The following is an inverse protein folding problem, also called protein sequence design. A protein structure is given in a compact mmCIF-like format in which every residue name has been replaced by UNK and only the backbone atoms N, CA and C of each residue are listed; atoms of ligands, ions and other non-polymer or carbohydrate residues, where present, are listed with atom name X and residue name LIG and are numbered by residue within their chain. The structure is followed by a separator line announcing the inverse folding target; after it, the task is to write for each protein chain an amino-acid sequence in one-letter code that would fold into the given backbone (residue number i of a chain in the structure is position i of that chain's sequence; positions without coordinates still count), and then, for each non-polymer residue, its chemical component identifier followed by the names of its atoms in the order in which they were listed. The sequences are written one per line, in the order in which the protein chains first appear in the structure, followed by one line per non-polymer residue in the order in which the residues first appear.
data_IF_012881187905
#
_entry.id   IF_012881187905
#
_cell.length_a   1.000
_cell.length_b   1.000
_cell.length_c   1.000
_cell.angle_alpha   90.00
_cell.angle_beta   90.00
_cell.angle_gamma   90.00
#
_symmetry.space_group_name_H-M   'P 1'
#
loop_
_entity.id
_entity.type
_entity.pdbx_description
1 polymer ?
#
# COMPACT_ATOMS: atom_id res chain seq x y z
N UNK A 1 -52.42 54.04 15.18
CA UNK A 1 -53.16 52.82 15.10
C UNK A 1 -52.22 52.11 16.16
N UNK A 2 -52.38 51.55 17.34
CA UNK A 2 -51.84 50.79 18.27
C UNK A 2 -52.15 49.53 18.12
N UNK A 3 -50.85 48.58 18.29
CA UNK A 3 -51.60 46.95 18.46
C UNK A 3 -49.79 46.69 19.46
N UNK A 4 -49.79 46.05 20.39
CA UNK A 4 -49.62 45.35 21.48
C UNK A 4 -48.30 44.78 20.68
N UNK A 5 -47.52 43.67 21.40
CA UNK A 5 -47.58 43.37 22.80
C UNK A 5 -46.59 42.87 23.56
N UNK A 6 -46.57 42.64 24.77
CA UNK A 6 -45.47 42.27 25.68
C UNK A 6 -45.10 40.59 25.58
N UNK A 7 -43.96 39.87 25.87
CA UNK A 7 -44.37 40.02 27.59
C UNK A 7 -42.38 39.57 27.86
N UNK A 8 -41.70 40.02 29.10
CA UNK A 8 -40.82 39.55 29.86
C UNK A 8 -41.26 39.13 31.42
N UNK A 9 -40.77 37.64 31.47
CA UNK A 9 -40.89 37.45 32.76
C UNK A 9 -39.63 36.48 32.61
N UNK A 10 -38.71 36.48 33.71
CA UNK A 10 -37.31 36.51 34.49
C UNK A 10 -37.91 35.87 36.00
N UNK A 11 -36.83 35.08 35.98
CA UNK A 11 -36.72 34.21 37.72
C UNK A 11 -36.91 33.02 37.61
N UNK A 12 -35.73 32.27 38.27
CA UNK A 12 -35.54 32.17 39.86
C UNK A 12 -34.29 31.12 39.83
N UNK A 13 -32.74 31.29 39.95
CA UNK A 13 -31.83 30.38 40.45
C UNK A 13 -32.46 29.40 41.38
N UNK A 14 -31.36 28.15 41.32
CA UNK A 14 -31.48 27.36 42.38
C UNK A 14 -30.32 26.36 42.06
N UNK A 15 -29.03 26.75 43.31
CA UNK A 15 -28.31 25.76 43.30
C UNK A 15 -28.41 24.49 44.00
N UNK A 16 -27.85 23.26 43.65
CA UNK A 16 -27.64 22.12 44.57
C UNK A 16 -26.56 21.38 44.43
N UNK A 17 -25.68 21.84 46.08
CA UNK A 17 -24.59 21.06 46.23
C UNK A 17 -24.67 19.43 45.79
N UNK A 18 -24.38 18.89 45.50
CA UNK A 18 -23.74 17.37 45.78
C UNK A 18 -22.48 17.02 45.36
N UNK A 19 -21.74 17.32 46.56
CA UNK A 19 -20.22 16.06 46.71
C UNK A 19 -20.57 14.83 46.43
N UNK A 20 -19.45 14.30 45.66
CA UNK A 20 -19.01 12.81 45.65
C UNK A 20 -17.63 12.70 45.06
N UNK A 21 -17.10 12.26 45.58
CA UNK A 21 -16.14 10.80 45.32
C UNK A 21 -15.44 11.48 44.18
N UNK A 22 -14.07 11.52 44.49
CA UNK A 22 -13.13 10.98 43.35
C UNK A 22 -13.14 9.66 42.82
N UNK A 23 -13.58 9.64 41.85
CA UNK A 23 -12.91 8.37 40.64
C UNK A 23 -12.24 8.22 39.54
N UNK A 24 -10.35 8.50 39.75
CA UNK A 24 -10.06 8.23 39.17
C UNK A 24 -10.07 7.40 38.29
N UNK A 25 -10.43 7.99 36.93
CA UNK A 25 -10.49 7.28 35.87
C UNK A 25 -8.91 7.34 35.09
N UNK A 26 -8.03 6.12 35.95
CA UNK A 26 -7.02 5.65 35.22
C UNK A 26 -7.65 5.49 33.61
N UNK A 27 -7.39 6.49 32.51
CA UNK A 27 -7.29 5.45 31.65
C UNK A 27 -5.91 4.77 31.72
N UNK A 28 -6.24 3.24 31.34
CA UNK A 28 -5.33 2.23 30.78
C UNK A 28 -5.30 2.75 29.73
N UNK A 29 -4.10 3.41 29.07
CA UNK A 29 -3.41 3.31 27.77
C UNK A 29 -2.91 1.99 27.61
N UNK A 30 -3.96 1.16 27.03
CA UNK A 30 -3.84 -0.10 26.29
C UNK A 30 -2.78 0.56 25.36
N UNK A 31 -0.91 0.69 25.38
CA UNK A 31 -0.61 0.83 24.31
C UNK A 31 -0.64 -1.05 23.75
N UNK A 32 -1.46 -0.91 23.13
CA UNK A 32 -1.53 -1.52 21.71
C UNK A 32 0.10 -1.67 21.23
N UNK A 33 0.89 -2.41 22.01
CA UNK A 33 2.19 -2.95 21.41
C UNK A 33 2.13 -3.56 20.30
N UNK A 34 1.64 -3.02 19.47
CA UNK A 34 1.86 -3.70 17.99
C UNK A 34 2.77 -3.90 16.91
N UNK A 35 3.90 -4.24 18.05
CA UNK A 35 5.22 -4.59 17.05
C UNK A 35 4.60 -5.84 16.27
N UNK A 36 3.70 -5.99 15.49
CA UNK A 36 3.61 -6.87 14.25
C UNK A 36 5.36 -6.67 13.82
N UNK A 37 6.18 -7.60 14.25
CA UNK A 37 7.23 -7.66 13.07
C UNK A 37 6.21 -8.37 11.71
N UNK A 38 6.05 -7.62 10.98
CA UNK A 38 5.48 -7.60 9.65
C UNK A 38 7.00 -7.99 8.81
N UNK A 39 6.83 -9.71 9.30
CA UNK A 39 7.99 -10.36 8.43
C UNK A 39 7.30 -10.42 6.69
N UNK A 40 8.15 -9.45 6.03
CA UNK A 40 7.95 -9.40 4.17
C UNK A 40 8.11 -10.87 3.86
N UNK A 41 7.07 -10.98 2.88
CA UNK A 41 6.86 -12.17 2.22
C UNK A 41 7.25 -12.38 1.04
N UNK A 42 7.86 -13.49 0.27
CA UNK A 42 8.59 -13.37 -1.04
C UNK A 42 7.23 -13.54 -2.51
N UNK A 43 7.30 -13.08 -3.23
CA UNK A 43 5.92 -13.11 -4.30
C UNK A 43 6.79 -12.89 -5.41
N UNK A 44 6.45 -14.07 -6.51
CA UNK A 44 7.08 -14.12 -7.49
C UNK A 44 5.88 -13.41 -8.95
N UNK A 45 6.86 -12.48 -9.49
CA UNK A 45 5.80 -11.80 -10.20
C UNK A 45 6.60 -12.08 -11.61
N UNK A 46 5.40 -12.92 -12.70
CA UNK A 46 5.81 -13.35 -13.87
C UNK A 46 5.37 -11.71 -14.64
N UNK A 47 6.19 -10.93 -15.73
CA UNK A 47 6.25 -9.88 -16.40
C UNK A 47 6.26 -10.15 -18.24
N UNK A 48 5.58 -10.00 -19.13
CA UNK A 48 4.80 -10.99 -19.91
C UNK A 48 5.45 -9.41 -20.77
N UNK A 49 5.48 -9.67 -22.32
CA UNK A 49 4.79 -8.80 -23.19
C UNK A 49 3.09 -8.12 -23.33
N UNK A 50 2.47 -7.02 -23.26
CA UNK A 50 1.12 -6.88 -23.08
C UNK A 50 0.65 -6.88 -24.49
N UNK A 51 -0.47 -6.57 -24.52
CA UNK A 51 -1.27 -6.19 -26.01
C UNK A 51 -0.85 -5.33 -26.95
N UNK A 52 -0.16 -3.88 -26.40
CA UNK A 52 0.60 -2.67 -27.07
C UNK A 52 1.98 -3.23 -27.46
N UNK A 53 2.41 -4.64 -27.33
CA UNK A 53 3.71 -4.26 -27.68
C UNK A 53 3.99 -4.87 -29.46
N UNK A 54 4.97 -4.42 -29.79
CA UNK A 54 5.21 -4.02 -31.13
C UNK A 54 6.58 -4.64 -31.67
N UNK A 55 6.28 -5.79 -32.40
CA UNK A 55 7.28 -6.93 -32.80
C UNK A 55 8.12 -6.20 -33.72
N UNK A 56 8.28 -5.48 -34.37
CA UNK A 56 8.25 -4.72 -35.07
C UNK A 56 10.13 -3.58 -34.68
N UNK A 57 9.71 -3.34 -33.52
CA UNK A 57 10.40 -2.58 -32.64
C UNK A 57 11.29 -2.81 -31.85
N UNK A 58 12.63 -2.60 -31.98
CA UNK A 58 13.51 -3.13 -30.56
C UNK A 58 12.74 -2.73 -29.08
N UNK A 59 13.72 -4.09 -27.89
CA UNK A 59 12.79 -3.48 -27.15
C UNK A 59 12.92 -2.18 -26.36
N UNK A 60 14.30 -1.53 -26.78
CA UNK A 60 14.34 -0.13 -26.09
C UNK A 60 13.93 0.82 -26.78
N UNK A 61 12.92 0.92 -28.21
CA UNK A 61 12.13 1.41 -28.62
C UNK A 61 10.60 1.37 -28.54
N UNK A 62 10.02 0.12 -27.54
CA UNK A 62 8.34 0.09 -26.92
C UNK A 62 8.32 1.29 -25.90
N UNK A 63 7.20 1.74 -26.06
CA UNK A 63 6.01 2.62 -24.97
C UNK A 63 6.85 2.63 -23.77
N UNK A 64 7.32 3.36 -22.80
CA UNK A 64 7.34 3.44 -21.39
C UNK A 64 8.46 2.48 -21.11
N UNK A 65 9.31 1.69 -22.10
CA UNK A 65 10.39 0.75 -21.92
C UNK A 65 11.61 1.32 -21.14
N UNK A 66 12.31 2.20 -21.30
CA UNK A 66 13.13 3.09 -20.07
C UNK A 66 12.47 2.83 -18.71
N UNK A 67 11.09 3.87 -18.58
CA UNK A 67 10.53 3.71 -17.39
C UNK A 67 10.24 2.66 -16.94
N UNK A 68 10.10 1.58 -17.34
CA UNK A 68 9.83 0.51 -16.79
C UNK A 68 11.19 -0.17 -16.09
N UNK A 69 12.18 0.10 -16.77
CA UNK A 69 13.31 -0.40 -16.50
C UNK A 69 14.34 0.50 -15.26
N UNK A 70 13.43 2.07 -15.19
CA UNK A 70 14.01 2.72 -14.18
C UNK A 70 13.19 2.54 -12.76
N UNK A 71 11.90 2.60 -13.35
CA UNK A 71 10.89 2.01 -12.28
C UNK A 71 11.19 0.26 -11.50
N UNK A 72 11.95 -0.53 -12.26
CA UNK A 72 12.46 -1.83 -11.32
C UNK A 72 13.60 -1.76 -10.60
N UNK A 73 14.63 -0.73 -11.43
CA UNK A 73 16.01 -0.17 -10.44
C UNK A 73 15.57 0.37 -9.37
N UNK A 74 14.60 1.20 -9.35
CA UNK A 74 14.48 2.11 -7.81
C UNK A 74 13.79 1.05 -7.02
N UNK A 75 12.88 -0.15 -7.10
CA UNK A 75 12.50 -0.94 -6.25
C UNK A 75 13.42 -1.67 -5.83
N UNK A 76 14.46 -2.01 -6.87
CA UNK A 76 15.74 -2.67 -6.23
C UNK A 76 16.14 -2.23 -5.10
N UNK A 77 16.70 -0.85 -5.65
CA UNK A 77 17.61 0.24 -4.94
C UNK A 77 16.76 0.39 -3.23
N UNK A 78 15.71 0.50 -3.25
CA UNK A 78 14.89 0.28 -2.50
C UNK A 78 14.70 -0.83 -1.52
N UNK A 79 15.00 -1.83 -1.64
CA UNK A 79 14.89 -3.28 -1.58
C UNK A 79 14.05 -4.27 -1.09
N UNK A 80 12.76 -3.59 -2.01
CA UNK A 80 11.95 -4.59 -2.51
C UNK A 80 12.11 -5.62 -3.77
N UNK A 81 13.09 -5.70 -4.77
CA UNK A 81 13.21 -6.69 -5.53
C UNK A 81 14.31 -7.72 -4.99
N UNK A 82 13.67 -8.94 -4.18
CA UNK A 82 15.17 -9.60 -3.97
C UNK A 82 16.11 -10.88 -5.07
N UNK A 83 15.51 -10.61 -6.53
CA UNK A 83 15.73 -11.11 -7.46
C UNK A 83 15.04 -10.64 -8.51
N UNK A 84 15.70 -10.55 -10.20
CA UNK A 84 15.33 -10.61 -10.74
C UNK A 84 15.85 -11.95 -12.30
N UNK A 85 15.28 -12.48 -12.80
CA UNK A 85 15.78 -13.62 -13.70
C UNK A 85 14.44 -13.31 -15.00
N UNK A 86 14.90 -14.42 -15.84
CA UNK A 86 14.15 -14.57 -16.92
C UNK A 86 13.99 -15.95 -17.70
N UNK A 87 12.93 -16.58 -17.88
CA UNK A 87 13.16 -17.70 -18.63
C UNK A 87 11.96 -17.66 -20.01
N UNK A 88 12.41 -18.41 -20.79
CA UNK A 88 11.70 -18.41 -21.72
C UNK A 88 11.24 -16.99 -22.18
N UNK A 89 10.04 -16.92 -22.68
CA UNK A 89 9.35 -15.50 -22.87
C UNK A 89 8.93 -14.51 -21.34
N UNK A 90 9.42 -14.98 -20.36
CA UNK A 90 9.07 -14.57 -19.03
C UNK A 90 9.89 -14.12 -18.49
N UNK A 91 9.95 -12.49 -17.80
CA UNK A 91 10.69 -12.25 -16.59
C UNK A 91 10.06 -12.50 -15.60
N UNK A 92 10.57 -12.86 -14.49
CA UNK A 92 10.83 -13.31 -13.33
C UNK A 92 11.45 -11.55 -12.43
N UNK A 93 10.18 -11.38 -11.54
CA UNK A 93 10.94 -10.47 -10.55
C UNK A 93 10.31 -11.48 -9.40
N UNK A 94 11.34 -11.58 -7.77
CA UNK A 94 10.81 -12.07 -6.38
C UNK A 94 10.81 -10.44 -5.96
N UNK A 95 9.82 -10.02 -5.50
CA UNK A 95 9.49 -9.16 -4.69
C UNK A 95 9.51 -9.92 -3.04
N UNK A 96 10.32 -8.84 -2.18
CA UNK A 96 9.90 -8.92 -0.66
C UNK A 96 8.91 -7.70 0.07
N UNK A 97 7.47 -7.86 0.51
CA UNK A 97 6.72 -7.41 0.11
C UNK A 97 5.79 -7.88 2.15
N UNK A 98 4.81 -6.80 2.22
CA UNK A 98 3.86 -7.59 3.04
C UNK A 98 2.85 -8.14 2.71
N UNK A 99 2.38 -7.86 1.40
CA UNK A 99 1.02 -8.36 1.10
C UNK A 99 1.51 -8.40 -0.59
N UNK A 100 0.60 -9.43 -1.31
CA UNK A 100 0.43 -9.25 -2.76
C UNK A 100 0.06 -7.42 -3.76
N UNK A 101 -0.94 -7.36 -2.35
CA UNK A 101 -1.59 -6.09 -3.13
C UNK A 101 -0.92 -4.41 -3.17
N UNK A 102 0.68 -5.02 -1.87
CA UNK A 102 1.50 -4.11 -2.12
C UNK A 102 2.53 -4.39 -3.31
N UNK A 103 2.69 -5.77 -3.75
CA UNK A 103 3.46 -5.60 -5.15
C UNK A 103 2.51 -5.30 -6.25
N UNK A 104 1.26 -5.52 -6.43
CA UNK A 104 0.66 -4.76 -7.29
C UNK A 104 0.63 -3.14 -7.31
N UNK A 105 0.70 -2.27 -6.21
CA UNK A 105 1.19 -0.94 -6.24
C UNK A 105 2.35 -0.70 -6.48
N UNK A 106 3.20 -1.56 -6.30
CA UNK A 106 4.75 -1.16 -6.92
C UNK A 106 4.22 -1.23 -8.57
N UNK A 107 4.43 -2.61 -9.46
CA UNK A 107 3.95 -2.76 -10.22
C UNK A 107 2.78 -2.20 -11.65
N UNK A 108 1.42 -1.45 -10.72
CA UNK A 108 0.67 -0.36 -11.07
C UNK A 108 1.27 1.13 -11.03
N UNK A 109 2.14 1.53 -10.35
CA UNK A 109 3.32 2.62 -10.54
C UNK A 109 3.91 2.62 -11.78
N UNK A 110 3.96 1.47 -12.23
CA UNK A 110 4.91 1.49 -13.76
C UNK A 110 3.97 2.30 -15.17
N UNK A 111 4.55 3.16 -16.17
CA UNK A 111 3.73 3.48 -17.25
C UNK A 111 3.73 2.37 -17.80
N UNK A 112 4.11 1.79 -18.12
CA UNK A 112 4.41 0.71 -19.35
C UNK A 112 3.61 -0.39 -19.09
N UNK A 113 2.78 -0.68 -17.78
CA UNK A 113 1.76 -2.22 -17.28
C UNK A 113 0.10 -1.05 -17.43
N UNK A 114 0.35 0.28 -17.54
CA UNK A 114 -0.92 0.73 -17.46
C UNK A 114 -1.30 1.08 -19.07
N UNK A 115 0.01 1.10 -19.79
CA UNK A 115 -0.22 1.67 -21.55
C UNK A 115 -0.31 -0.09 -22.26
N UNK A 116 -0.13 -0.81 -21.62
CA UNK A 116 -0.07 -2.05 -21.94
C UNK A 116 1.14 -2.70 -22.93
N UNK A 117 2.60 -2.11 -22.89
CA UNK A 117 3.42 -2.60 -23.21
C UNK A 117 3.81 -4.22 -22.96
N UNK A 118 3.57 -4.10 -21.16
CA UNK A 118 3.67 -5.12 -20.06
C UNK A 118 2.24 -5.69 -19.47
N UNK A 119 2.50 -7.18 -19.09
CA UNK A 119 1.03 -7.08 -17.97
C UNK A 119 1.97 -7.72 -17.47
N UNK A 120 1.13 -8.45 -15.86
CA UNK A 120 2.16 -8.84 -14.90
C UNK A 120 1.09 -9.86 -14.08
N UNK A 121 1.58 -11.05 -13.24
CA UNK A 121 1.02 -12.18 -12.57
C UNK A 121 1.70 -12.06 -10.84
N UNK A 122 1.32 -11.75 -10.05
CA UNK A 122 1.74 -11.98 -8.83
C UNK A 122 1.27 -13.04 -7.75
N UNK A 123 2.24 -14.44 -8.02
CA UNK A 123 2.74 -15.32 -6.98
C UNK A 123 2.97 -15.22 -5.52
N UNK A 124 1.78 -15.62 -4.65
CA UNK A 124 2.80 -15.81 -3.41
C UNK A 124 4.15 -16.71 -3.45
N UNK A 125 5.48 -16.86 -3.02
CA UNK A 125 6.29 -17.51 -3.25
C UNK A 125 7.11 -18.14 -1.91
N UNK A 126 7.17 -19.35 -1.94
CA UNK A 126 7.66 -20.29 -0.37
C UNK A 126 8.67 -20.62 -0.99
N UNK A 127 10.19 -19.97 -0.03
CA UNK A 127 11.48 -21.09 -0.58
C UNK A 127 11.44 -21.94 0.05
N UNK A 128 11.32 -23.43 -0.53
CA UNK A 128 11.73 -24.68 0.07
C UNK A 128 13.07 -25.22 0.45
N UNK A 129 14.13 -24.49 -0.29
CA UNK A 129 15.66 -24.28 -0.70
C UNK A 129 16.28 -23.12 -0.22
N UNK A 130 17.20 -22.37 0.52
CA UNK A 130 16.86 -21.05 0.89
C UNK A 130 18.00 -20.27 -0.37
N UNK A 131 19.31 -21.12 -0.41
CA UNK A 131 20.58 -20.31 -1.38
C UNK A 131 20.37 -19.04 -1.11
N UNK A 132 20.50 -18.41 -2.20
CA UNK A 132 20.95 -17.02 -1.84
C UNK A 132 19.34 -15.56 -1.95
N UNK A 133 17.96 -16.48 -1.88
CA UNK A 133 17.25 -16.19 -1.99
C UNK A 133 16.15 -16.22 -0.79
N UNK A 134 16.18 -15.16 0.29
CA UNK A 134 15.66 -15.59 1.50
C UNK A 134 14.35 -14.17 1.81
N UNK A 135 13.51 -14.64 2.52
CA UNK A 135 12.21 -13.84 2.81
C UNK A 135 13.00 -12.55 3.42
#
# INVERSE_FOLDING_TARGET
MQLKLALRFIAVVSALLTASCALDSSRESASIDSTVESTNKLFAVEVRVGPNWDNSLAPNEQEFFSEHSANLKRLREAGHIAMGARYSDVGLIVFSAQSADEVRAFMSSDPSMSAGTFKYDVYQMNVFYPGMVQP
#
